data_IF_473079297973
#
_entry.id   IF_473079297973
#
_cell.length_a   1.000
_cell.length_b   1.000
_cell.length_c   1.000
_cell.angle_alpha   90.00
_cell.angle_beta   90.00
_cell.angle_gamma   90.00
#
_symmetry.space_group_name_H-M   'P 1'
#
loop_
_entity.id
_entity.type
_entity.pdbx_description
1 polymer ?
#
# COMPACT_ATOMS: atom_id res chain seq x y z
N UNK A 1 8.38 8.98 -19.74
CA UNK A 1 7.70 7.47 -19.38
C UNK A 1 7.10 8.10 -18.54
N UNK A 2 5.59 7.63 -18.53
CA UNK A 2 4.32 8.32 -17.72
C UNK A 2 4.31 8.99 -16.15
N UNK A 3 3.92 9.95 -16.23
CA UNK A 3 2.52 10.37 -15.30
C UNK A 3 2.20 9.71 -14.01
N UNK A 4 3.43 10.99 -13.32
CA UNK A 4 2.87 11.06 -11.88
C UNK A 4 1.80 11.75 -11.22
N UNK A 5 0.54 10.70 -11.42
CA UNK A 5 -0.37 10.83 -10.95
C UNK A 5 -0.98 11.09 -9.28
N UNK A 6 -1.78 12.84 -9.74
CA UNK A 6 -2.25 13.82 -8.55
C UNK A 6 -1.99 12.79 -7.03
N UNK A 7 -1.07 13.81 -6.60
CA UNK A 7 0.19 13.29 -5.28
C UNK A 7 -0.53 14.88 -5.06
N UNK A 8 -1.53 15.87 -4.88
CA UNK A 8 -1.62 16.99 -4.55
C UNK A 8 -3.46 17.10 -4.52
N UNK A 9 -3.20 16.57 -2.63
CA UNK A 9 -4.64 17.27 -1.74
C UNK A 9 -3.84 16.68 -0.43
N UNK A 10 -3.95 17.59 0.50
CA UNK A 10 -3.67 16.76 1.99
C UNK A 10 -4.89 15.38 1.56
N UNK A 11 -3.50 14.34 2.02
CA UNK A 11 -4.73 12.75 2.13
C UNK A 11 -5.41 12.60 2.85
N UNK A 12 -6.80 12.52 3.37
CA UNK A 12 -7.63 11.98 3.88
C UNK A 12 -7.16 10.73 4.03
N UNK A 13 -6.75 10.80 5.42
CA UNK A 13 -6.62 8.96 5.45
C UNK A 13 -6.83 8.27 4.65
N UNK A 14 -6.55 7.98 3.83
CA UNK A 14 -7.11 6.64 3.12
C UNK A 14 -7.01 5.26 3.58
N UNK A 15 -8.26 4.65 3.28
CA UNK A 15 -8.78 3.20 3.89
C UNK A 15 -7.43 2.57 3.43
N UNK A 16 -6.92 1.87 4.84
CA UNK A 16 -5.77 1.06 4.78
C UNK A 16 -5.81 0.03 3.81
N UNK A 17 -4.42 -1.21 3.55
CA UNK A 17 -5.01 -1.88 2.65
C UNK A 17 -5.31 -3.32 3.08
N UNK A 18 -4.96 -3.46 4.68
CA UNK A 18 -6.15 -4.38 5.83
C UNK A 18 -7.46 -4.47 5.75
N UNK A 19 -7.82 -2.76 5.52
CA UNK A 19 -9.34 -2.76 6.04
C UNK A 19 -9.96 -2.62 4.76
N UNK A 20 -9.22 -2.57 3.34
CA UNK A 20 -9.75 -3.00 2.22
C UNK A 20 -10.18 -4.46 1.86
N UNK A 21 -9.12 -4.95 2.28
CA UNK A 21 -9.16 -6.83 2.39
C UNK A 21 -9.86 -7.26 3.44
N UNK A 22 -10.46 -6.85 4.70
CA UNK A 22 -11.15 -7.35 5.55
C UNK A 22 -10.14 -7.88 6.31
N UNK A 23 -8.71 -7.92 6.56
CA UNK A 23 -7.71 -9.36 7.27
C UNK A 23 -7.55 -8.12 8.81
N UNK A 24 -7.09 -9.21 9.45
CA UNK A 24 -6.53 -8.66 10.28
C UNK A 24 -5.07 -8.20 10.80
N UNK A 25 -4.31 -8.89 9.87
CA UNK A 25 -3.10 -8.92 9.44
C UNK A 25 -2.11 -7.96 8.70
N UNK A 26 -1.36 -7.05 9.12
CA UNK A 26 -0.75 -5.96 8.40
C UNK A 26 -0.39 -5.98 6.91
N UNK A 27 -1.27 -6.29 5.99
CA UNK A 27 -1.15 -6.72 4.26
C UNK A 27 -0.02 -5.91 3.90
N UNK A 28 0.41 -4.16 4.34
CA UNK A 28 1.36 -3.53 3.60
C UNK A 28 2.61 -3.71 4.15
N UNK A 29 2.86 -4.67 5.36
CA UNK A 29 3.79 -4.81 5.94
C UNK A 29 3.71 -6.48 5.13
N UNK A 30 3.33 -7.25 4.88
CA UNK A 30 3.33 -8.19 4.11
C UNK A 30 3.89 -7.94 2.66
N UNK A 31 3.31 -7.11 2.32
CA UNK A 31 3.52 -6.83 0.87
C UNK A 31 5.20 -6.01 0.62
N UNK A 32 5.49 -5.37 2.02
CA UNK A 32 7.00 -4.92 1.75
C UNK A 32 7.76 -6.07 2.01
N UNK A 33 7.36 -6.46 3.10
CA UNK A 33 8.67 -7.83 3.34
C UNK A 33 8.95 -8.80 2.26
N UNK A 34 7.84 -9.29 1.11
CA UNK A 34 7.83 -9.76 0.10
C UNK A 34 8.92 -9.14 -0.95
N UNK A 35 8.41 -7.87 -1.65
CA UNK A 35 9.27 -6.79 -2.22
C UNK A 35 10.73 -7.04 -1.77
N UNK A 36 10.89 -6.59 -0.68
CA UNK A 36 12.28 -6.73 -0.28
C UNK A 36 13.19 -7.77 -0.01
N UNK A 37 12.82 -8.88 0.67
CA UNK A 37 12.90 -10.51 0.59
C UNK A 37 13.57 -11.04 -0.34
N UNK A 38 13.75 -10.57 -1.51
CA UNK A 38 13.49 -11.32 -2.56
C UNK A 38 12.85 -12.42 -3.07
N UNK A 39 11.54 -12.54 -2.75
CA UNK A 39 10.77 -13.37 -2.89
C UNK A 39 9.49 -13.34 -4.28
N UNK A 40 9.64 -12.09 -4.82
CA UNK A 40 9.42 -11.58 -5.88
C UNK A 40 9.32 -9.87 -6.39
#
# INVERSE_FOLDING_TARGET
>A
MSGRGKGGKTRARAKSRSARAGLQFPVGRVHRLLRKGNYA
#
